data_IF_490604380814
#
_entry.id   IF_490604380814
#
_cell.length_a   1.000
_cell.length_b   1.000
_cell.length_c   1.000
_cell.angle_alpha   90.00
_cell.angle_beta   90.00
_cell.angle_gamma   90.00
#
_symmetry.space_group_name_H-M   'P 1'
#
loop_
_entity.id
_entity.type
_entity.pdbx_description
1 polymer ?
#
# COMPACT_ATOMS: atom_id res chain seq x y z
N UNK A 1 -1.14 5.89 -19.44
CA UNK A 1 -0.83 6.27 -18.28
C UNK A 1 1.26 6.74 -18.88
N UNK A 2 1.91 5.05 -18.80
CA UNK A 2 3.50 5.46 -19.15
C UNK A 2 3.95 6.37 -20.56
N UNK A 3 2.80 5.89 -21.49
CA UNK A 3 3.44 6.86 -22.94
C UNK A 3 3.36 8.25 -22.62
N UNK A 4 1.95 8.28 -21.51
CA UNK A 4 1.96 9.93 -21.35
C UNK A 4 3.08 10.33 -20.48
N UNK A 5 3.40 9.96 -19.25
CA UNK A 5 4.65 10.52 -18.60
C UNK A 5 5.69 10.65 -19.81
N UNK A 6 6.01 10.17 -20.49
CA UNK A 6 7.36 9.98 -21.33
C UNK A 6 7.00 11.20 -22.33
N UNK A 7 5.94 11.71 -23.04
CA UNK A 7 5.57 12.76 -24.11
C UNK A 7 5.59 13.96 -23.24
N UNK A 8 4.91 14.03 -21.74
CA UNK A 8 4.22 15.35 -21.31
C UNK A 8 4.80 15.51 -19.59
N UNK A 9 5.86 14.62 -19.39
CA UNK A 9 6.68 14.51 -17.69
C UNK A 9 6.99 15.64 -17.27
N UNK A 10 7.36 16.64 -18.79
CA UNK A 10 8.50 17.50 -18.32
C UNK A 10 7.46 19.16 -18.76
N UNK A 11 6.23 18.55 -19.06
CA UNK A 11 5.21 20.13 -19.18
C UNK A 11 4.36 19.77 -18.46
N UNK A 12 4.04 18.90 -17.36
CA UNK A 12 3.46 19.28 -16.36
C UNK A 12 3.45 19.72 -15.11
N UNK A 13 3.00 21.12 -14.94
CA UNK A 13 3.06 22.32 -14.22
C UNK A 13 2.94 21.93 -12.70
N UNK A 14 2.07 20.86 -12.33
CA UNK A 14 1.83 20.67 -11.01
C UNK A 14 3.06 19.51 -10.64
N UNK A 15 3.74 19.43 -11.16
CA UNK A 15 4.75 18.37 -10.91
C UNK A 15 6.42 19.16 -11.41
N UNK A 16 6.38 20.25 -11.01
CA UNK A 16 7.24 21.05 -10.94
C UNK A 16 8.62 20.43 -9.70
N UNK A 17 9.97 20.32 -10.52
CA UNK A 17 10.58 20.12 -9.39
C UNK A 17 10.74 18.33 -9.01
N UNK A 18 10.17 17.48 -9.31
CA UNK A 18 10.05 16.16 -9.10
C UNK A 18 11.54 15.55 -9.94
N UNK A 19 11.93 14.43 -8.91
CA UNK A 19 12.52 13.91 -9.62
C UNK A 19 12.20 13.19 -10.89
N UNK A 20 13.16 13.42 -12.15
CA UNK A 20 13.10 13.21 -13.80
C UNK A 20 14.04 11.24 -13.32
N UNK A 21 14.47 10.49 -12.68
CA UNK A 21 15.06 9.48 -12.41
C UNK A 21 14.10 8.37 -12.10
N UNK A 22 13.14 9.19 -11.12
CA UNK A 22 11.62 8.28 -10.80
C UNK A 22 10.72 8.42 -11.28
N UNK A 23 9.82 7.21 -12.28
CA UNK A 23 8.78 7.64 -13.11
C UNK A 23 7.61 7.99 -11.81
N UNK A 24 6.78 8.74 -12.54
CA UNK A 24 5.56 9.30 -11.36
C UNK A 24 4.45 8.09 -11.72
N UNK A 25 4.64 7.38 -13.19
CA UNK A 25 3.70 6.51 -13.19
C UNK A 25 4.53 5.22 -12.87
N UNK A 26 4.45 4.06 -11.67
CA UNK A 26 4.34 3.13 -11.22
C UNK A 26 4.41 2.24 -11.99
N UNK A 27 4.57 1.18 -11.51
CA UNK A 27 4.38 -0.42 -12.46
C UNK A 27 3.71 -0.90 -12.23
N UNK A 28 2.39 -0.39 -11.59
CA UNK A 28 0.79 -0.92 -10.82
C UNK A 28 0.57 -2.31 -11.47
N UNK A 29 1.47 -2.99 -10.48
CA UNK A 29 1.45 -4.34 -10.20
C UNK A 29 1.29 -4.71 -8.97
N UNK A 30 -0.22 -5.15 -8.79
CA UNK A 30 -0.05 -5.50 -7.37
C UNK A 30 1.38 -6.78 -6.69
N UNK A 31 1.28 -7.28 -5.43
CA UNK A 31 2.08 -7.68 -5.15
C UNK A 31 3.50 -7.47 -5.21
N UNK A 32 4.22 -6.38 -5.86
CA UNK A 32 5.51 -6.14 -5.96
C UNK A 32 6.46 -5.90 -4.91
N UNK A 33 5.90 -5.45 -3.75
CA UNK A 33 6.27 -5.10 -2.52
C UNK A 33 7.37 -6.54 -1.90
N UNK A 34 6.05 -7.80 -1.79
CA UNK A 34 6.98 -8.98 -1.52
C UNK A 34 7.43 -9.26 -2.63
N UNK A 35 7.93 -9.27 -3.28
CA UNK A 35 8.78 -9.51 -4.32
C UNK A 35 10.15 -8.54 -4.36
N UNK A 36 9.77 -7.39 -3.90
CA UNK A 36 10.81 -5.95 -3.96
C UNK A 36 11.39 -5.82 -3.00
N UNK A 37 10.95 -5.89 -1.36
CA UNK A 37 11.78 -5.67 -0.36
C UNK A 37 12.10 -7.33 0.41
N UNK A 38 13.23 -6.74 0.94
CA UNK A 38 13.77 -8.46 1.55
C UNK A 38 13.33 -8.72 2.61
N UNK A 39 13.27 -10.23 2.84
CA UNK A 39 12.64 -11.01 3.70
C UNK A 39 12.55 -10.40 5.24
N UNK A 40 13.43 -9.70 5.48
CA UNK A 40 13.64 -9.02 6.95
C UNK A 40 12.49 -7.87 7.49
N UNK A 41 12.24 -7.29 6.23
CA UNK A 41 11.78 -6.03 5.86
C UNK A 41 9.71 -6.68 5.81
N UNK A 42 9.87 -7.88 5.18
CA UNK A 42 8.24 -8.15 4.82
C UNK A 42 8.21 -8.51 6.11
N UNK A 43 8.90 -9.80 7.07
CA UNK A 43 8.68 -9.95 8.21
C UNK A 43 8.23 -9.07 9.33
N UNK A 44 8.97 -7.87 9.49
CA UNK A 44 9.00 -6.45 9.99
C UNK A 44 7.28 -6.47 9.84
N UNK A 45 7.01 -5.83 9.03
CA UNK A 45 5.44 -5.28 8.68
C UNK A 45 4.56 -6.38 8.50
N UNK A 46 5.01 -8.03 8.29
CA UNK A 46 3.78 -8.76 8.78
C UNK A 46 3.68 -9.11 10.26
N UNK A 47 4.95 -8.65 11.15
CA UNK A 47 4.63 -9.14 12.48
C UNK A 47 3.99 -7.89 12.93
N UNK A 48 3.79 -6.59 12.53
CA UNK A 48 3.02 -5.57 13.12
C UNK A 48 1.42 -5.07 11.91
N UNK A 49 1.45 -5.62 11.12
CA UNK A 49 0.24 -5.87 9.91
C UNK A 49 -0.34 -6.81 9.50
N UNK A 50 0.11 -7.49 10.18
CA UNK A 50 -0.53 -9.52 9.70
C UNK A 50 -1.64 -9.71 10.05
N UNK A 51 -2.31 -9.37 11.34
CA UNK A 51 -3.78 -9.52 11.90
C UNK A 51 -4.50 -8.51 11.00
N UNK A 52 -4.21 -7.68 10.73
CA UNK A 52 -5.33 -6.73 9.54
C UNK A 52 -5.23 -6.93 8.18
N UNK A 53 -3.91 -6.94 7.91
CA UNK A 53 -3.95 -8.06 6.49
C UNK A 53 -4.80 -9.18 6.04
N UNK A 54 -4.66 -9.97 7.04
CA UNK A 54 -5.85 -11.27 7.15
C UNK A 54 -7.21 -11.23 7.02
N UNK A 55 -7.25 -10.23 8.24
CA UNK A 55 -8.75 -9.51 7.96
C UNK A 55 -9.17 -8.80 6.40
N UNK A 56 -8.50 -8.59 6.09
CA UNK A 56 -8.78 -8.00 4.36
C UNK A 56 -8.46 -8.95 3.80
N UNK A 57 -8.44 -9.92 3.54
CA UNK A 57 -7.94 -11.03 2.84
C UNK A 57 -6.55 -11.32 1.98
N UNK A 58 -5.89 -10.70 2.52
CA UNK A 58 -4.29 -10.33 2.12
C UNK A 58 -3.32 -11.82 2.47
N UNK A 59 -3.15 -12.82 1.68
CA UNK A 59 -2.10 -13.48 2.02
C UNK A 59 -1.16 -12.99 2.70
N UNK A 60 -0.25 -14.05 3.65
CA UNK A 60 0.80 -13.39 4.20
C UNK A 60 1.65 -14.30 3.76
N UNK A 61 3.14 -13.63 3.57
CA UNK A 61 4.44 -15.06 3.37
C UNK A 61 4.55 -16.11 4.59
N UNK A 62 4.37 -14.95 5.61
CA UNK A 62 4.81 -15.60 7.25
C UNK A 62 3.47 -15.82 8.22
N UNK A 63 3.13 -16.72 7.79
CA UNK A 63 1.54 -17.64 8.44
C UNK A 63 1.46 -17.32 9.45
N UNK A 64 2.18 -17.59 10.41
CA UNK A 64 2.42 -16.96 12.03
C UNK A 64 2.13 -15.79 12.23
N UNK A 65 2.24 -14.86 11.72
CA UNK A 65 1.85 -12.93 12.20
C UNK A 65 0.32 -13.18 11.39
N UNK A 66 -0.27 -14.10 11.27
CA UNK A 66 -2.04 -14.12 10.44
C UNK A 66 -2.94 -14.45 11.70
N UNK A 67 -2.49 -14.79 12.69
CA UNK A 67 -3.23 -15.94 13.97
C UNK A 67 -3.15 -14.80 14.98
N UNK A 68 -2.61 -13.68 14.84
CA UNK A 68 -2.66 -13.08 16.10
C UNK A 68 -3.88 -11.88 16.44
N UNK A 69 -4.60 -12.61 17.72
CA UNK A 69 -5.97 -11.77 17.85
C UNK A 69 -6.22 -10.36 16.52
N UNK A 70 -6.89 -10.18 16.41
CA UNK A 70 -7.29 -9.10 15.83
C UNK A 70 -7.04 -7.85 16.53
N UNK A 71 -6.65 -6.65 16.70
CA UNK A 71 -6.87 -5.73 17.23
C UNK A 71 -8.32 -5.47 16.69
N UNK A 72 -9.31 -4.81 17.88
CA UNK A 72 -10.87 -4.42 17.45
C UNK A 72 -10.88 -3.44 17.01
N UNK A 73 -11.27 -3.41 15.91
CA UNK A 73 -11.29 -2.32 14.26
C UNK A 73 -12.75 -1.90 14.48
N UNK A 74 -13.31 -1.92 16.11
CA UNK A 74 -14.88 -1.54 16.09
C UNK A 74 -14.62 -0.05 16.79
N UNK A 75 -13.48 0.59 16.25
CA UNK A 75 -13.67 2.29 16.70
C UNK A 75 -14.09 3.07 15.33
N UNK A 76 -14.21 3.07 14.19
CA UNK A 76 -14.98 3.29 13.02
C UNK A 76 -16.38 3.24 12.57
N UNK A 77 -17.19 2.56 13.16
CA UNK A 77 -18.30 2.59 12.72
C UNK A 77 -19.38 3.37 14.03
N UNK A 78 -18.54 4.78 14.38
CA UNK A 78 -19.44 5.14 14.96
C UNK A 78 -19.73 7.08 14.88
N UNK A 79 -19.44 7.52 14.36
CA UNK A 79 -19.52 8.95 13.65
C UNK A 79 -19.79 8.97 12.21
N UNK A 80 -20.90 8.34 11.20
CA UNK A 80 -21.49 9.21 10.37
C UNK A 80 -23.32 8.82 10.34
N UNK A 81 -24.13 9.82 11.78
CA UNK A 81 -25.07 9.90 11.62
C UNK A 81 -25.62 11.10 10.87
N UNK A 82 -25.32 11.59 9.60
CA UNK A 82 -26.40 12.40 8.80
C UNK A 82 -27.59 12.25 8.88
N UNK A 83 -27.83 13.73 10.05
CA UNK A 83 -29.55 13.86 10.05
C UNK A 83 -30.00 14.42 8.98
N UNK A 84 -30.73 13.81 8.15
CA UNK A 84 -31.67 14.85 7.06
C UNK A 84 -32.87 15.63 7.83
#
# INVERSE_FOLDING_TARGET
MRSLEKTQGDAWVVTKGRRKDVPFVGRATSGVWKSTLSEACIAQIEKVWGPLMSSLGYELVNAEFGNAVAPDVSLSKRLYKVQF
#
